data_IF_218910408811
#
_entry.id   IF_218910408811
#
_cell.length_a   1.000
_cell.length_b   1.000
_cell.length_c   1.000
_cell.angle_alpha   90.00
_cell.angle_beta   90.00
_cell.angle_gamma   90.00
#
_symmetry.space_group_name_H-M   'P 1'
#
loop_
_entity.id
_entity.type
_entity.pdbx_description
1 polymer ?
#
# COMPACT_ATOMS: atom_id res chain seq x y z
N UNK A 1 -51.27 3.69 -31.25
CA UNK A 1 -50.62 4.69 -30.70
C UNK A 1 -50.05 4.84 -29.35
N UNK A 2 -50.83 4.00 -28.29
CA UNK A 2 -50.81 3.51 -27.34
C UNK A 2 -49.34 2.84 -26.90
N UNK A 3 -49.46 1.47 -27.69
CA UNK A 3 -48.73 0.47 -27.65
C UNK A 3 -47.07 1.06 -28.04
N UNK A 4 -46.99 1.84 -29.72
CA UNK A 4 -45.85 2.43 -29.81
C UNK A 4 -45.12 3.12 -28.49
N UNK A 5 -45.98 4.28 -27.80
CA UNK A 5 -45.16 4.74 -26.39
C UNK A 5 -44.78 3.90 -25.48
N UNK A 6 -45.72 3.00 -25.38
CA UNK A 6 -45.09 1.80 -24.18
C UNK A 6 -43.62 1.36 -24.53
N UNK A 7 -43.51 1.21 -25.68
CA UNK A 7 -42.03 0.37 -26.53
C UNK A 7 -41.27 1.53 -26.34
N UNK A 8 -41.74 2.48 -26.98
CA UNK A 8 -40.60 4.14 -27.13
C UNK A 8 -40.03 4.14 -25.43
N UNK A 9 -40.79 4.58 -24.54
CA UNK A 9 -40.41 4.80 -22.87
C UNK A 9 -39.32 3.50 -22.38
N UNK A 10 -40.02 2.29 -22.87
CA UNK A 10 -39.19 1.01 -22.27
C UNK A 10 -37.99 0.72 -22.92
N UNK A 11 -37.60 1.26 -24.41
CA UNK A 11 -36.56 1.74 -24.84
C UNK A 11 -35.68 2.65 -24.28
N UNK A 12 -35.87 3.93 -23.97
CA UNK A 12 -35.43 4.80 -23.58
C UNK A 12 -35.08 4.25 -21.69
N UNK A 13 -35.85 3.85 -21.34
CA UNK A 13 -35.44 3.35 -19.70
C UNK A 13 -34.00 2.03 -19.62
N UNK A 14 -34.39 1.71 -20.98
CA UNK A 14 -33.34 0.68 -21.03
C UNK A 14 -31.55 0.89 -20.92
N UNK A 15 -31.63 2.17 -21.86
CA UNK A 15 -30.58 2.88 -22.62
C UNK A 15 -29.89 3.72 -21.44
N UNK A 16 -30.64 4.05 -20.53
CA UNK A 16 -30.60 4.83 -18.98
C UNK A 16 -29.61 4.29 -18.28
N UNK A 17 -29.62 3.03 -18.31
CA UNK A 17 -28.62 2.08 -16.95
C UNK A 17 -27.46 1.35 -17.82
N UNK A 18 -27.12 1.79 -18.54
CA UNK A 18 -25.97 1.84 -19.68
C UNK A 18 -24.33 1.25 -19.01
N UNK A 19 -24.09 2.48 -18.07
CA UNK A 19 -22.61 2.83 -18.17
C UNK A 19 -22.03 3.37 -16.45
N UNK A 20 -22.82 1.85 -15.75
CA UNK A 20 -22.09 1.88 -14.28
C UNK A 20 -20.62 0.91 -14.34
N UNK A 21 -20.24 1.41 -15.03
CA UNK A 21 -18.58 0.47 -15.40
C UNK A 21 -18.12 -0.27 -14.13
N UNK A 22 -18.12 -1.25 -13.93
CA UNK A 22 -17.61 -1.29 -12.46
C UNK A 22 -15.88 -1.45 -12.67
N UNK A 23 -15.02 -0.85 -11.90
CA UNK A 23 -13.70 -0.84 -12.11
C UNK A 23 -13.15 -1.58 -11.82
N UNK A 24 -12.79 -2.51 -12.93
CA UNK A 24 -11.57 -3.30 -12.72
C UNK A 24 -10.02 -3.20 -11.58
N UNK A 25 -9.92 -3.17 -10.44
CA UNK A 25 -9.05 -2.79 -9.71
C UNK A 25 -9.76 -3.84 -8.27
N UNK A 26 -8.70 -4.79 -8.07
CA UNK A 26 -8.20 -4.86 -6.87
C UNK A 26 -7.82 -4.07 -5.68
N UNK A 27 -8.51 -4.53 -4.82
CA UNK A 27 -7.97 -3.51 -3.72
C UNK A 27 -7.73 -4.53 -2.10
N UNK A 28 -6.28 -4.57 -1.67
CA UNK A 28 -6.23 -5.51 -0.85
C UNK A 28 -5.68 -4.20 0.61
N UNK A 29 -6.05 -4.60 1.51
CA UNK A 29 -5.73 -4.11 3.08
C UNK A 29 -5.29 -4.49 3.64
N UNK A 30 -4.47 -4.42 4.82
CA UNK A 30 -3.90 -5.27 5.57
C UNK A 30 -3.06 -4.33 6.75
N UNK A 31 -3.07 -4.66 7.85
CA UNK A 31 -2.72 -4.43 9.39
C UNK A 31 -2.00 -5.06 10.32
N UNK A 32 -0.15 -4.82 10.17
CA UNK A 32 0.23 -5.52 10.99
C UNK A 32 0.86 -4.52 12.03
N UNK A 33 1.04 -4.70 13.17
CA UNK A 33 1.49 -4.62 14.38
C UNK A 33 2.83 -5.37 15.15
N UNK A 34 4.18 -4.26 15.30
CA UNK A 34 5.00 -5.42 15.70
C UNK A 34 5.87 -4.38 16.73
N UNK A 35 6.09 -4.57 17.60
CA UNK A 35 7.12 -4.07 18.78
C UNK A 35 8.34 -4.64 18.77
N UNK A 36 9.50 -3.66 18.36
CA UNK A 36 10.69 -3.63 18.43
C UNK A 36 11.28 -2.89 19.59
N UNK A 37 12.87 -3.02 19.33
CA UNK A 37 13.89 -1.87 20.43
C UNK A 37 15.21 -1.59 19.60
N UNK A 38 15.33 -0.39 20.04
CA UNK A 38 16.80 0.21 19.62
C UNK A 38 17.43 0.69 20.71
N UNK A 39 18.97 0.83 19.87
CA UNK A 39 19.89 1.77 21.41
C UNK A 39 19.84 3.48 21.32
N UNK A 40 19.70 4.06 22.76
CA UNK A 40 20.44 5.53 22.87
C UNK A 40 21.01 5.03 24.09
N UNK A 41 21.76 6.07 24.00
CA UNK A 41 22.69 6.45 25.41
C UNK A 41 22.88 5.00 26.39
N UNK A 42 23.59 3.71 25.44
CA UNK A 42 23.47 2.45 25.96
C UNK A 42 22.19 2.31 26.65
N UNK A 43 21.23 2.70 26.54
CA UNK A 43 19.93 2.29 27.17
C UNK A 43 19.15 1.81 25.75
N UNK A 44 18.37 0.60 25.90
CA UNK A 44 17.55 -0.22 25.36
C UNK A 44 16.51 0.55 25.15
N UNK A 45 15.31 0.97 23.97
CA UNK A 45 14.32 1.75 24.15
C UNK A 45 12.57 1.15 22.86
N UNK A 46 12.11 0.84 23.69
CA UNK A 46 10.66 -0.31 22.61
C UNK A 46 10.02 0.55 22.16
N UNK A 47 9.76 0.61 21.13
CA UNK A 47 8.66 1.48 19.89
C UNK A 47 8.08 0.19 19.23
N UNK A 48 6.39 0.74 19.13
CA UNK A 48 5.50 0.03 18.52
C UNK A 48 5.66 0.84 17.14
N UNK A 49 5.71 -0.19 16.02
CA UNK A 49 5.72 0.01 14.51
C UNK A 49 4.10 -0.93 13.99
N UNK A 50 2.88 0.06 13.86
CA UNK A 50 1.65 -0.14 13.25
C UNK A 50 1.70 0.30 11.41
N UNK A 51 2.13 -0.91 10.72
CA UNK A 51 1.71 -0.70 9.36
C UNK A 51 0.34 -1.21 8.60
N UNK A 52 -0.02 0.01 8.04
CA UNK A 52 -1.56 -0.36 7.58
C UNK A 52 -1.18 -0.12 5.60
N UNK A 53 -1.30 -1.18 5.30
CA UNK A 53 -0.90 -1.20 3.86
C UNK A 53 -2.23 -1.00 3.03
N UNK A 54 -1.98 -0.58 2.18
CA UNK A 54 -3.58 -0.43 0.88
C UNK A 54 -2.37 -0.86 -0.48
N UNK A 55 -2.80 -1.86 -0.90
CA UNK A 55 -2.53 -2.31 -2.48
C UNK A 55 -3.49 -2.07 -3.31
N UNK A 56 -3.28 -1.43 -4.79
CA UNK A 56 -3.98 -1.71 -5.89
C UNK A 56 -3.51 -1.73 -7.03
N UNK A 57 -4.23 -2.68 -7.46
CA UNK A 57 -3.37 -3.23 -8.55
C UNK A 57 -4.61 -3.75 -9.40
N UNK A 58 -4.68 -4.02 -11.01
CA UNK A 58 -5.83 -3.99 -12.15
C UNK A 58 -5.95 -5.23 -12.08
N UNK A 59 -7.08 -5.57 -11.92
CA UNK A 59 -7.81 -7.24 -12.31
C UNK A 59 -7.85 -7.40 -13.79
N UNK A 60 -6.94 -8.92 -14.53
CA UNK A 60 -6.74 -9.07 -15.75
C UNK A 60 -6.71 -10.94 -15.57
N UNK A 61 -7.94 -10.94 -16.39
CA UNK A 61 -7.95 -12.41 -16.35
C UNK A 61 -6.66 -13.18 -17.25
N UNK A 62 -6.36 -14.27 -17.33
CA UNK A 62 -5.55 -15.07 -17.94
C UNK A 62 -5.83 -15.31 -19.39
N UNK A 63 -5.80 -15.00 -20.22
CA UNK A 63 -6.09 -15.16 -21.82
C UNK A 63 -6.04 -16.87 -22.03
N UNK A 64 -5.06 -17.56 -21.44
CA UNK A 64 -4.66 -19.01 -21.90
C UNK A 64 -6.29 -19.52 -21.82
N UNK A 65 -6.97 -19.23 -20.60
CA UNK A 65 -8.31 -19.99 -20.18
C UNK A 65 -9.25 -18.91 -20.42
N UNK A 66 -9.40 -17.92 -21.38
CA UNK A 66 -10.18 -17.65 -22.31
C UNK A 66 -11.82 -18.62 -22.56
N UNK A 67 -12.84 -18.23 -22.12
CA UNK A 67 -14.20 -18.91 -21.71
C UNK A 67 -14.42 -19.67 -20.52
N UNK A 68 -13.35 -20.46 -19.79
CA UNK A 68 -13.40 -21.10 -18.86
C UNK A 68 -14.06 -20.38 -17.66
N UNK A 69 -15.40 -20.92 -16.77
CA UNK A 69 -15.97 -20.16 -16.03
C UNK A 69 -15.40 -19.92 -14.63
N UNK A 70 -14.10 -20.22 -14.32
CA UNK A 70 -12.82 -20.27 -13.45
C UNK A 70 -11.73 -19.75 -13.90
N UNK A 71 -12.12 -18.86 -14.89
CA UNK A 71 -11.05 -18.32 -15.74
C UNK A 71 -9.93 -18.22 -14.29
N UNK A 72 -8.48 -17.99 -14.43
CA UNK A 72 -7.20 -17.51 -13.72
C UNK A 72 -7.11 -16.11 -13.78
N UNK A 73 -6.59 -15.17 -12.35
CA UNK A 73 -6.39 -14.06 -12.24
C UNK A 73 -4.42 -13.62 -13.29
N UNK A 74 -4.39 -13.07 -14.17
CA UNK A 74 -3.35 -12.90 -14.15
C UNK A 74 -2.31 -12.14 -13.76
N UNK A 75 -1.52 -12.08 -12.86
CA UNK A 75 -0.37 -11.23 -12.07
C UNK A 75 -0.01 -9.65 -12.66
N UNK A 76 -0.36 -9.03 -12.06
CA UNK A 76 -0.24 -7.45 -12.40
C UNK A 76 0.47 -6.55 -11.36
N UNK A 77 1.56 -5.80 -12.24
CA UNK A 77 2.03 -4.46 -10.67
C UNK A 77 0.84 -4.17 -10.05
N UNK A 78 1.60 -3.76 -9.07
CA UNK A 78 0.36 -3.15 -7.53
C UNK A 78 1.19 -2.35 -7.17
N UNK A 79 0.18 -1.13 -7.26
CA UNK A 79 0.96 0.06 -6.65
C UNK A 79 0.51 0.24 -4.84
N UNK A 80 1.45 0.07 -4.10
CA UNK A 80 1.25 0.07 -2.57
C UNK A 80 1.75 1.16 -2.32
N UNK A 81 0.70 1.81 -0.88
CA UNK A 81 0.85 2.47 0.01
C UNK A 81 1.09 2.27 1.79
N UNK A 82 2.18 2.32 2.09
CA UNK A 82 1.87 1.92 3.69
C UNK A 82 1.62 3.42 4.45
N UNK A 83 1.24 3.39 4.96
CA UNK A 83 1.26 3.93 6.70
C UNK A 83 1.25 3.53 7.53
N UNK A 84 2.64 3.79 8.05
CA UNK A 84 4.09 3.28 9.07
C UNK A 84 3.53 4.03 10.17
N UNK A 85 2.68 3.77 11.00
CA UNK A 85 2.67 4.54 12.50
C UNK A 85 3.92 4.05 13.76
N UNK A 86 4.81 5.20 14.05
CA UNK A 86 5.70 4.66 14.98
C UNK A 86 5.51 5.61 16.88
N UNK A 87 5.71 4.25 17.51
CA UNK A 87 4.82 4.77 18.51
C UNK A 87 5.64 4.36 19.62
N UNK A 88 5.99 5.72 20.37
CA UNK A 88 7.69 5.52 21.55
C UNK A 88 6.73 6.21 22.97
N UNK A 89 6.84 5.12 23.79
CA UNK A 89 5.84 5.39 25.11
C UNK A 89 7.13 6.54 26.10
N UNK A 90 8.07 6.55 25.75
CA UNK A 90 9.24 6.78 26.52
C UNK A 90 9.65 8.76 25.85
N UNK A 91 9.57 8.52 24.63
CA UNK A 91 9.87 9.97 23.62
C UNK A 91 9.08 10.60 22.71
N UNK A 92 7.60 11.53 23.12
CA UNK A 92 6.88 11.10 22.38
C UNK A 92 6.85 12.12 21.16
N UNK A 93 8.29 12.73 20.87
CA UNK A 93 8.62 12.89 19.67
C UNK A 93 9.52 12.38 18.77
N UNK A 94 9.51 11.07 19.03
CA UNK A 94 9.53 10.02 18.14
C UNK A 94 8.46 9.11 18.00
N UNK A 95 7.01 9.80 17.71
CA UNK A 95 5.83 9.24 17.79
C UNK A 95 5.66 10.00 16.15
N UNK A 96 5.61 9.23 15.49
CA UNK A 96 5.31 9.03 13.96
C UNK A 96 4.42 8.78 12.73
N UNK A 97 4.31 9.34 11.71
CA UNK A 97 3.54 9.10 10.69
C UNK A 97 4.09 9.10 9.57
N UNK A 98 5.10 7.97 8.99
CA UNK A 98 5.51 7.58 7.56
C UNK A 98 4.87 7.00 6.93
N UNK A 99 4.18 7.96 5.59
CA UNK A 99 3.57 7.41 4.42
C UNK A 99 4.92 6.94 3.08
N UNK A 100 5.14 5.51 3.27
CA UNK A 100 6.09 4.92 2.03
C UNK A 100 4.68 4.13 0.62
N UNK A 101 5.14 4.82 -0.55
CA UNK A 101 4.80 4.54 -1.54
C UNK A 101 6.07 3.78 -2.76
N UNK A 102 5.39 3.13 -2.96
CA UNK A 102 6.11 2.59 -4.36
C UNK A 102 5.02 1.60 -5.10
N UNK A 103 5.59 1.30 -6.26
CA UNK A 103 5.06 0.47 -7.21
C UNK A 103 5.85 -1.04 -7.33
N UNK A 104 5.21 -2.37 -6.98
CA UNK A 104 6.03 -3.67 -6.80
C UNK A 104 5.59 -4.48 -7.45
N UNK A 105 6.13 -5.20 -8.34
CA UNK A 105 6.11 -6.64 -8.77
C UNK A 105 4.91 -7.59 -8.13
N UNK A 106 4.37 -8.27 -8.79
CA UNK A 106 3.52 -9.65 -7.95
C UNK A 106 4.07 -10.37 -6.92
N UNK A 107 5.26 -10.85 -6.88
CA UNK A 107 6.09 -10.89 -6.71
C UNK A 107 7.04 -10.66 -5.69
N UNK A 108 6.84 -9.56 -5.33
CA UNK A 108 7.98 -8.76 -4.56
C UNK A 108 7.62 -9.20 -2.69
N UNK A 109 8.84 -9.19 -2.19
CA UNK A 109 8.24 -8.95 -0.76
C UNK A 109 8.58 -7.94 0.31
N UNK A 110 7.82 -7.51 1.16
CA UNK A 110 7.88 -6.29 2.23
C UNK A 110 8.66 -7.06 3.57
N UNK A 111 9.67 -6.62 4.11
CA UNK A 111 10.51 -6.47 5.05
C UNK A 111 10.65 -5.25 6.06
N UNK A 112 9.79 -5.54 7.52
CA UNK A 112 10.28 -4.26 8.51
C UNK A 112 11.72 -4.62 9.00
N UNK A 113 12.41 -4.33 9.60
CA UNK A 113 14.10 -5.15 10.16
C UNK A 113 14.34 -3.81 11.33
N UNK A 114 14.66 -3.86 12.57
CA UNK A 114 14.86 -3.06 13.23
C UNK A 114 16.31 -2.94 13.09
N UNK A 115 17.08 -1.55 13.53
CA UNK A 115 18.19 -1.62 13.01
C UNK A 115 18.66 -0.68 14.32
N UNK A 116 20.27 -0.67 14.96
CA UNK A 116 21.10 -0.25 16.38
C UNK A 116 20.19 1.79 16.70
N UNK A 117 19.52 2.20 15.39
CA UNK A 117 19.10 3.51 15.64
C UNK A 117 17.48 3.63 14.63
N UNK A 118 17.25 2.64 15.01
CA UNK A 118 15.78 2.69 14.20
C UNK A 118 14.80 1.27 13.68
N UNK A 119 14.45 1.87 12.21
CA UNK A 119 14.40 0.25 11.27
C UNK A 119 14.59 0.58 10.18
N UNK A 120 14.46 -0.50 9.21
CA UNK A 120 14.23 -0.76 7.83
C UNK A 120 13.12 -1.09 7.27
N UNK A 121 13.00 -0.45 5.85
CA UNK A 121 12.07 -1.22 4.91
C UNK A 121 13.05 -1.71 4.07
N UNK A 122 12.67 -2.92 3.50
CA UNK A 122 13.43 -3.76 2.62
C UNK A 122 12.47 -3.77 1.47
N UNK A 123 12.08 -3.85 0.11
CA UNK A 123 11.40 -3.86 -1.11
C UNK A 123 11.84 -4.41 -1.93
N UNK A 124 12.02 -5.57 -2.75
CA UNK A 124 12.93 -5.57 -4.23
C UNK A 124 14.47 -5.40 -3.62
N UNK A 125 15.11 -6.00 -2.61
CA UNK A 125 16.33 -5.62 -2.60
C UNK A 125 16.77 -4.21 -2.21
N UNK A 126 16.19 -3.50 -2.34
CA UNK A 126 16.20 -1.55 -2.08
C UNK A 126 15.29 -1.50 -0.80
N UNK A 127 16.44 -0.86 -0.29
CA UNK A 127 15.83 0.02 1.04
C UNK A 127 15.85 1.51 1.68
N UNK A 128 15.59 1.82 2.64
CA UNK A 128 14.81 3.13 3.10
C UNK A 128 15.01 3.07 4.72
N UNK A 129 15.62 3.38 5.05
CA UNK A 129 15.89 3.85 6.68
C UNK A 129 15.46 4.79 7.40
N UNK A 130 15.05 4.53 8.05
CA UNK A 130 14.30 5.39 9.27
C UNK A 130 15.01 5.33 10.40
N UNK A 131 15.88 6.52 10.99
CA UNK A 131 16.68 6.42 12.24
C UNK A 131 16.02 7.99 12.85
N UNK A 132 15.61 7.28 14.33
CA UNK A 132 15.19 8.01 15.27
C UNK A 132 15.67 9.63 15.70
N UNK A 133 14.99 10.56 15.62
CA UNK A 133 15.31 12.21 15.54
C UNK A 133 16.14 12.66 14.46
N UNK A 134 16.12 11.49 13.40
CA UNK A 134 16.96 12.28 12.10
C UNK A 134 16.26 11.99 11.00
N UNK A 135 15.20 11.57 10.95
CA UNK A 135 14.12 11.34 9.81
C UNK A 135 14.33 9.90 8.83
N UNK A 136 13.86 10.14 7.43
CA UNK A 136 14.37 8.74 6.16
C UNK A 136 15.65 9.30 6.07
N UNK A 137 16.29 8.02 5.56
CA UNK A 137 17.57 7.88 4.81
C UNK A 137 17.18 6.85 3.98
N UNK A 138 18.06 7.57 2.66
CA UNK A 138 18.39 6.41 1.65
C UNK A 138 19.88 6.19 1.50
N UNK A 139 20.31 4.58 1.74
CA UNK A 139 21.46 4.25 1.98
C UNK A 139 22.03 3.94 0.53
N UNK A 140 21.30 3.88 -0.87
CA UNK A 140 21.72 4.21 -2.07
C UNK A 140 21.01 4.94 -2.74
N UNK A 141 21.60 6.10 -3.58
CA UNK A 141 20.98 7.17 -4.11
C UNK A 141 20.13 6.37 -5.04
N UNK A 142 20.51 5.33 -5.90
CA UNK A 142 19.80 4.85 -6.85
C UNK A 142 18.35 4.32 -6.27
N UNK A 143 17.73 4.14 -5.07
CA UNK A 143 16.58 3.81 -4.53
C UNK A 143 15.98 4.93 -4.11
N UNK A 144 16.20 6.13 -4.59
CA UNK A 144 15.21 7.45 -4.02
C UNK A 144 14.02 7.50 -5.13
N UNK A 145 14.98 7.11 -6.69
CA UNK A 145 13.43 7.07 -7.56
C UNK A 145 12.49 6.14 -7.33
N UNK A 146 12.54 4.72 -6.15
CA UNK A 146 11.82 3.79 -6.22
C UNK A 146 10.68 3.92 -5.16
N UNK A 147 11.17 4.46 -3.80
CA UNK A 147 10.20 4.93 -2.72
C UNK A 147 10.17 6.78 -3.10
N UNK A 148 8.50 7.22 -2.50
CA UNK A 148 7.95 8.15 -2.26
C UNK A 148 7.89 8.05 -0.50
N UNK A 149 8.45 8.65 0.17
CA UNK A 149 8.08 9.26 1.46
C UNK A 149 7.87 10.36 2.28
N UNK A 150 6.56 10.49 2.63
CA UNK A 150 6.48 11.64 3.51
C UNK A 150 6.29 11.25 5.19
N UNK A 151 6.73 12.10 5.80
CA UNK A 151 6.98 12.47 7.27
C UNK A 151 6.06 13.34 7.96
N UNK A 152 5.27 12.93 8.78
CA UNK A 152 4.71 13.62 9.91
C UNK A 152 5.09 13.67 11.57
N UNK A 153 4.39 14.72 11.85
CA UNK A 153 4.52 14.79 13.64
C UNK A 153 3.10 13.86 14.01
N UNK A 154 3.35 12.96 14.80
CA UNK A 154 1.84 12.51 15.74
C UNK A 154 1.41 14.01 16.29
N UNK A 155 0.35 14.36 16.40
CA UNK A 155 -0.76 15.43 16.78
C UNK A 155 -1.03 15.03 18.34
#
# INVERSE_FOLDING_TARGET
>A
MKMIKLITTLLITFTLTGAIAQSNKQVVKTRTTKTYEFKKDGKTVPYRITVYKTGKSKVMLDESDKGKLNQDIKATPQQVTKLIYVDNDLYSDYDKYIVLRYTKDANDSFELKPTEKGFKVIVDNKNVEYIFGEGVYFVNNADKDYFFVDEFDSI
#
